data_IF_440051407483
#
_entry.id   IF_440051407483
#
_cell.length_a   1.000
_cell.length_b   1.000
_cell.length_c   1.000
_cell.angle_alpha   90.00
_cell.angle_beta   90.00
_cell.angle_gamma   90.00
#
_symmetry.space_group_name_H-M   'P 1'
#
loop_
_entity.id
_entity.type
_entity.pdbx_description
1 polymer ?
#
# COMPACT_ATOMS: atom_id res chain seq x y z
N UNK A 1 72.87 43.39 -27.74
CA UNK A 1 73.73 42.77 -26.59
C UNK A 1 72.20 41.87 -26.25
N UNK A 2 72.39 40.78 -26.68
CA UNK A 2 70.83 39.92 -26.52
C UNK A 2 71.75 38.76 -26.08
N UNK A 3 70.93 37.87 -25.07
CA UNK A 3 70.66 36.74 -24.65
C UNK A 3 71.43 35.18 -24.86
N UNK A 4 71.67 35.45 -23.55
CA UNK A 4 72.42 33.66 -23.25
C UNK A 4 71.26 32.77 -23.13
N UNK A 5 71.01 31.74 -23.42
CA UNK A 5 70.42 30.41 -23.08
C UNK A 5 70.74 29.17 -23.32
N UNK A 6 70.92 28.00 -22.39
CA UNK A 6 71.02 26.79 -22.59
C UNK A 6 72.35 26.12 -22.27
N UNK A 7 72.52 25.16 -21.38
CA UNK A 7 73.25 23.79 -21.80
C UNK A 7 72.61 22.41 -21.39
N UNK A 8 72.92 21.68 -22.08
CA UNK A 8 71.98 20.23 -22.10
C UNK A 8 72.93 19.31 -21.21
N UNK A 9 72.34 18.48 -21.02
CA UNK A 9 72.35 17.39 -20.06
C UNK A 9 73.70 16.12 -20.49
N UNK A 10 74.65 15.91 -19.78
CA UNK A 10 75.16 14.44 -19.40
C UNK A 10 74.90 13.62 -18.72
N UNK A 11 74.72 12.30 -19.43
CA UNK A 11 74.98 10.69 -18.63
C UNK A 11 75.94 10.39 -18.17
N UNK A 12 76.06 9.44 -17.11
CA UNK A 12 76.44 7.87 -17.18
C UNK A 12 76.37 7.40 -15.87
N UNK A 13 76.20 6.24 -15.97
CA UNK A 13 75.70 4.99 -14.95
C UNK A 13 77.46 4.32 -14.20
N UNK A 14 76.82 3.55 -13.25
CA UNK A 14 77.02 2.36 -13.11
C UNK A 14 77.09 1.06 -12.47
N UNK A 15 76.04 0.14 -12.80
CA UNK A 15 76.12 -1.55 -13.15
C UNK A 15 76.62 -1.88 -11.87
N UNK A 16 75.74 -3.52 -11.57
CA UNK A 16 76.87 -4.73 -10.79
C UNK A 16 76.11 -5.33 -9.94
N UNK A 17 74.40 -6.21 -9.63
CA UNK A 17 74.69 -7.50 -9.40
C UNK A 17 74.61 -7.51 -8.23
N UNK A 18 72.90 -7.58 -7.46
CA UNK A 18 72.09 -9.06 -6.98
C UNK A 18 72.60 -10.12 -6.26
N UNK A 19 71.75 -10.48 -4.80
CA UNK A 19 71.55 -11.69 -4.12
C UNK A 19 70.46 -11.68 -3.62
N UNK A 20 69.64 -12.66 -3.10
CA UNK A 20 68.25 -13.07 -2.93
C UNK A 20 68.77 -13.42 -1.61
N UNK A 21 67.57 -13.42 -0.34
CA UNK A 21 66.51 -14.16 -0.49
C UNK A 21 65.59 -13.68 0.63
N UNK A 22 64.44 -13.48 1.19
CA UNK A 22 63.57 -13.21 1.54
C UNK A 22 63.64 -12.61 3.64
N UNK A 23 63.22 -11.28 3.78
CA UNK A 23 62.06 -11.08 4.79
C UNK A 23 60.79 -10.67 4.19
N UNK A 24 60.04 -11.45 4.24
CA UNK A 24 58.38 -11.49 4.18
C UNK A 24 58.05 -10.35 5.11
N UNK A 25 58.24 -8.56 5.18
CA UNK A 25 57.39 -7.95 5.64
C UNK A 25 56.07 -8.36 5.45
N UNK A 26 55.51 -8.71 6.60
CA UNK A 26 54.25 -8.47 6.87
C UNK A 26 53.50 -7.28 6.55
N UNK A 27 53.09 -6.53 5.42
CA UNK A 27 52.49 -5.59 4.75
C UNK A 27 51.25 -6.23 4.40
N UNK A 28 50.58 -6.39 5.33
CA UNK A 28 48.88 -6.59 4.99
C UNK A 28 48.40 -4.59 5.34
N UNK A 29 48.39 -3.97 3.96
CA UNK A 29 47.13 -2.78 3.92
C UNK A 29 46.45 -3.59 3.59
N UNK A 30 45.05 -4.03 4.31
CA UNK A 30 43.69 -4.32 3.87
C UNK A 30 43.90 -3.32 2.29
N UNK A 31 43.77 -3.90 0.87
CA UNK A 31 43.00 -3.09 0.24
C UNK A 31 41.70 -3.83 0.11
N UNK A 32 40.73 -3.43 1.11
CA UNK A 32 39.25 -3.23 1.32
C UNK A 32 39.23 -1.65 0.99
N UNK A 33 38.09 -1.93 0.23
CA UNK A 33 37.10 -0.41 -0.36
C UNK A 33 37.74 0.05 -1.26
N UNK A 34 37.31 0.28 -2.10
CA UNK A 34 36.58 0.99 -3.45
C UNK A 34 35.63 0.24 -4.33
N UNK A 35 35.01 0.10 -4.27
CA UNK A 35 33.89 -0.37 -5.31
C UNK A 35 34.14 1.23 -6.29
N UNK A 36 34.16 1.18 -7.30
CA UNK A 36 34.04 2.22 -8.65
C UNK A 36 32.57 2.91 -8.60
N UNK A 37 32.21 3.73 -7.87
CA UNK A 37 31.03 4.27 -7.16
C UNK A 37 30.87 4.94 -8.49
N UNK A 38 30.16 5.18 -9.53
CA UNK A 38 30.74 5.36 -10.60
C UNK A 38 28.95 6.53 -10.66
N UNK A 39 28.80 7.34 -10.07
CA UNK A 39 27.77 8.69 -9.76
C UNK A 39 28.33 9.85 -10.56
N UNK A 40 28.05 10.98 -11.49
CA UNK A 40 28.42 11.72 -12.01
C UNK A 40 28.79 12.70 -10.15
N UNK A 41 29.83 13.09 -10.77
CA UNK A 41 30.40 14.03 -9.27
C UNK A 41 30.09 15.38 -9.08
N UNK A 42 29.53 16.06 -10.14
CA UNK A 42 29.03 17.15 -10.54
C UNK A 42 27.32 17.24 -9.87
N UNK A 43 26.99 16.36 -10.71
CA UNK A 43 25.43 15.91 -10.11
C UNK A 43 25.26 16.31 -8.52
N UNK A 44 26.32 14.99 -7.99
CA UNK A 44 25.93 14.80 -6.26
C UNK A 44 25.96 16.31 -6.12
N UNK A 45 26.80 16.81 -6.32
CA UNK A 45 27.52 18.64 -5.69
C UNK A 45 26.25 19.51 -5.92
N UNK A 46 25.82 19.34 -7.13
CA UNK A 46 24.59 19.97 -7.65
C UNK A 46 23.25 19.55 -6.45
N UNK A 47 23.01 17.99 -6.66
CA UNK A 47 21.71 18.27 -5.46
C UNK A 47 22.16 18.56 -4.38
N UNK A 48 23.75 18.48 -3.70
CA UNK A 48 23.46 19.18 -2.25
C UNK A 48 23.45 20.70 -2.03
N UNK A 49 23.87 21.20 -3.09
CA UNK A 49 23.80 22.42 -3.06
C UNK A 49 22.48 23.03 -3.27
N UNK A 50 21.90 22.48 -4.23
CA UNK A 50 20.45 22.97 -4.58
C UNK A 50 19.18 22.30 -4.56
N UNK A 51 19.58 21.72 -3.69
CA UNK A 51 18.65 20.20 -3.34
C UNK A 51 17.52 20.14 -5.08
N UNK A 52 18.08 19.94 -5.89
CA UNK A 52 17.62 19.66 -7.05
C UNK A 52 18.21 19.03 -8.09
N UNK A 53 18.21 18.33 -8.80
CA UNK A 53 19.36 17.33 -9.66
C UNK A 53 17.96 16.05 -10.97
N UNK A 54 17.12 16.80 -11.32
CA UNK A 54 16.55 15.74 -12.60
C UNK A 54 17.62 15.57 -13.44
N UNK A 55 16.87 13.96 -13.90
CA UNK A 55 17.96 13.06 -15.11
C UNK A 55 19.41 13.14 -14.55
N UNK A 56 19.65 13.11 -13.49
CA UNK A 56 21.15 13.15 -12.83
C UNK A 56 21.42 11.63 -12.72
N UNK A 57 23.25 11.43 -12.76
CA UNK A 57 23.45 10.29 -12.76
C UNK A 57 23.82 9.84 -11.54
N UNK A 58 22.88 9.46 -10.58
CA UNK A 58 23.48 9.61 -9.05
C UNK A 58 23.66 7.90 -8.33
N UNK A 59 24.25 7.01 -9.36
CA UNK A 59 23.85 5.44 -9.25
C UNK A 59 25.10 5.14 -8.27
N UNK A 60 24.96 4.66 -7.30
CA UNK A 60 25.82 4.09 -5.64
C UNK A 60 26.33 5.14 -5.16
N UNK A 61 25.85 6.55 -5.52
CA UNK A 61 25.92 7.71 -4.19
C UNK A 61 25.77 7.60 -3.00
N UNK A 62 26.75 8.29 -2.27
CA UNK A 62 26.22 7.80 -0.76
C UNK A 62 25.72 9.43 -0.35
N UNK A 63 23.90 8.77 0.19
CA UNK A 63 23.88 9.76 0.60
C UNK A 63 22.90 9.28 2.37
N UNK A 64 23.51 8.55 2.57
CA UNK A 64 23.73 7.97 4.18
C UNK A 64 23.02 9.16 5.13
N UNK A 65 21.74 9.70 5.59
CA UNK A 65 21.44 10.17 6.63
C UNK A 65 21.46 11.91 5.93
N UNK A 66 21.40 11.88 4.82
CA UNK A 66 21.24 13.31 3.82
C UNK A 66 20.01 14.07 4.15
N UNK A 67 19.63 15.42 4.71
CA UNK A 67 18.50 15.81 4.39
C UNK A 67 18.29 16.54 2.81
N UNK A 68 17.50 15.83 2.55
CA UNK A 68 17.11 15.76 0.77
C UNK A 68 15.26 16.03 0.99
N UNK A 69 14.76 16.51 2.28
CA UNK A 69 13.12 17.14 1.91
C UNK A 69 13.25 18.19 0.83
N UNK A 70 12.22 17.45 -0.18
CA UNK A 70 11.74 18.27 -0.88
C UNK A 70 12.73 18.65 -1.75
N UNK A 71 13.37 17.41 -2.47
CA UNK A 71 14.15 18.02 -3.53
C UNK A 71 13.92 17.30 -5.04
N UNK A 72 14.06 18.12 -5.67
CA UNK A 72 13.95 17.77 -7.91
C UNK A 72 14.69 16.57 -7.85
N UNK A 73 14.41 15.52 -7.68
CA UNK A 73 14.93 14.42 -8.56
C UNK A 73 14.39 13.31 -9.57
N UNK A 74 13.03 14.24 -10.01
CA UNK A 74 12.69 13.63 -11.37
C UNK A 74 13.74 13.13 -12.42
N UNK A 75 13.26 11.66 -12.84
CA UNK A 75 13.92 10.93 -13.92
C UNK A 75 15.35 10.38 -13.29
N UNK A 76 16.04 10.77 -12.32
CA UNK A 76 17.37 10.74 -11.91
C UNK A 76 17.62 8.92 -11.62
N UNK A 77 18.89 9.09 -11.89
CA UNK A 77 19.32 7.32 -12.00
C UNK A 77 20.17 7.24 -10.60
N UNK A 78 19.58 6.27 -9.80
CA UNK A 78 19.66 6.22 -8.32
C UNK A 78 20.28 4.49 -8.00
N UNK A 79 20.53 4.04 -8.98
CA UNK A 79 20.50 2.75 -9.02
C UNK A 79 21.51 2.52 -7.94
N UNK A 80 21.08 1.13 -6.68
CA UNK A 80 21.98 1.18 -6.01
C UNK A 80 22.84 2.10 -4.95
N UNK A 81 21.77 3.53 -5.20
CA UNK A 81 22.63 4.62 -3.77
C UNK A 81 22.33 4.39 -2.39
N UNK A 82 23.27 4.60 -1.30
CA UNK A 82 23.23 4.60 -0.48
C UNK A 82 22.05 5.64 -0.01
N UNK A 83 20.97 5.61 0.81
CA UNK A 83 19.81 6.21 1.28
C UNK A 83 19.30 6.02 2.57
N UNK A 84 20.44 5.40 3.62
CA UNK A 84 20.21 4.96 4.51
C UNK A 84 19.61 5.73 5.70
N UNK A 85 18.55 6.15 6.26
CA UNK A 85 17.92 7.26 7.36
C UNK A 85 18.13 8.43 6.65
N UNK A 86 18.39 8.46 5.22
CA UNK A 86 18.20 9.53 4.62
C UNK A 86 16.66 10.52 4.79
N UNK A 87 16.94 11.67 4.94
CA UNK A 87 14.90 13.05 4.73
C UNK A 87 14.64 12.87 3.81
N UNK A 88 13.76 12.55 2.94
CA UNK A 88 13.04 12.44 1.61
C UNK A 88 12.24 13.09 1.79
N UNK A 89 11.28 13.69 2.39
CA UNK A 89 10.05 14.14 2.70
C UNK A 89 9.95 15.16 1.46
N UNK A 90 8.25 14.93 1.51
CA UNK A 90 7.94 15.69 0.14
C UNK A 90 9.12 15.88 -1.09
N UNK A 91 10.23 14.62 -1.39
CA UNK A 91 10.79 14.93 -2.49
C UNK A 91 10.09 14.54 -3.92
N UNK A 92 10.57 15.29 -4.95
CA UNK A 92 9.77 14.59 -6.53
C UNK A 92 10.78 13.55 -7.01
N UNK A 93 10.85 12.41 -6.89
CA UNK A 93 10.93 11.17 -7.32
C UNK A 93 10.46 10.74 -8.50
N UNK A 94 9.51 11.04 -9.39
CA UNK A 94 9.07 11.17 -10.14
C UNK A 94 9.56 10.11 -11.01
N UNK A 95 9.28 9.38 -11.84
CA UNK A 95 9.66 8.04 -13.09
C UNK A 95 11.57 8.08 -12.82
N UNK A 96 11.64 8.01 -11.50
CA UNK A 96 13.05 7.90 -10.88
C UNK A 96 13.64 6.39 -10.79
N UNK A 97 14.48 6.26 -11.26
CA UNK A 97 15.43 4.89 -11.39
C UNK A 97 15.91 4.23 -9.75
N UNK A 98 15.11 3.89 -8.76
CA UNK A 98 16.15 3.58 -7.35
C UNK A 98 16.08 1.77 -7.40
N UNK A 99 16.74 1.11 -8.12
CA UNK A 99 16.66 -0.75 -8.70
C UNK A 99 18.21 -0.81 -7.50
N UNK A 100 17.69 -1.88 -6.87
CA UNK A 100 18.67 -1.66 -5.91
C UNK A 100 19.54 -0.51 -4.56
N UNK A 101 18.47 0.31 -4.51
CA UNK A 101 19.24 1.29 -3.57
C UNK A 101 18.98 0.44 -2.38
N UNK A 102 19.84 1.54 -1.21
CA UNK A 102 18.97 1.17 0.26
C UNK A 102 18.52 2.26 0.76
N UNK A 103 17.09 2.00 0.91
CA UNK A 103 16.30 2.89 1.85
C UNK A 103 16.12 2.77 3.30
N UNK A 104 16.90 2.01 4.07
CA UNK A 104 17.03 1.44 5.42
C UNK A 104 16.51 2.97 5.99
N UNK A 105 15.32 2.47 6.70
CA UNK A 105 15.07 3.45 7.96
C UNK A 105 14.84 5.21 7.24
N UNK A 106 14.79 5.08 6.18
CA UNK A 106 14.55 6.70 5.08
C UNK A 106 13.52 7.12 5.83
N UNK A 107 13.02 8.05 5.66
CA UNK A 107 11.89 9.17 5.57
C UNK A 107 11.23 9.78 4.01
N UNK A 108 10.59 9.11 3.79
CA UNK A 108 9.90 8.77 2.40
C UNK A 108 8.42 9.95 2.52
N UNK A 109 8.31 10.45 3.60
CA UNK A 109 6.68 10.99 4.04
C UNK A 109 6.29 12.10 3.15
N UNK A 110 5.15 11.94 2.31
CA UNK A 110 4.42 13.17 1.22
C UNK A 110 5.39 12.99 0.30
N UNK A 111 6.73 11.69 0.21
CA UNK A 111 7.13 12.27 -1.45
C UNK A 111 6.43 11.34 -2.83
N UNK A 112 6.77 12.18 -3.80
CA UNK A 112 6.33 11.54 -4.93
C UNK A 112 7.38 10.78 -5.41
N UNK A 113 6.50 9.17 -5.86
CA UNK A 113 7.16 8.14 -6.32
C UNK A 113 6.52 7.68 -7.79
N UNK A 114 5.80 8.45 -8.26
CA UNK A 114 5.10 8.21 -9.75
C UNK A 114 6.02 7.58 -10.11
N UNK A 115 5.33 6.37 -10.78
CA UNK A 115 6.42 5.25 -12.04
C UNK A 115 7.81 5.49 -12.06
N UNK A 116 8.25 5.25 -10.50
CA UNK A 116 9.36 5.00 -10.30
C UNK A 116 9.74 3.75 -10.17
N UNK A 117 11.17 3.15 -10.56
CA UNK A 117 11.83 2.10 -10.40
C UNK A 117 11.95 1.57 -8.86
N UNK A 118 11.11 0.72 -8.30
CA UNK A 118 11.92 0.23 -7.19
C UNK A 118 12.16 -1.05 -6.80
N UNK A 119 12.73 -2.28 -8.05
CA UNK A 119 12.71 -3.10 -7.79
C UNK A 119 13.87 -3.63 -7.24
N UNK A 120 13.97 -4.54 -6.31
CA UNK A 120 15.20 -4.97 -5.23
C UNK A 120 15.77 -4.19 -4.51
N UNK A 121 14.83 -2.93 -4.13
CA UNK A 121 15.31 -1.88 -3.24
C UNK A 121 15.06 -2.44 -1.69
N UNK A 122 15.81 -2.19 -0.82
CA UNK A 122 15.86 -1.94 0.51
C UNK A 122 14.82 -0.90 1.08
N UNK A 123 13.99 -1.02 1.82
CA UNK A 123 12.78 -0.43 2.48
C UNK A 123 12.36 -1.06 4.06
N UNK A 124 13.19 -1.43 4.58
CA UNK A 124 12.98 -1.97 5.72
C UNK A 124 13.04 -0.56 6.70
N UNK A 125 12.38 -0.61 7.60
CA UNK A 125 12.25 0.73 8.81
C UNK A 125 11.75 2.28 7.97
N UNK A 126 11.81 2.03 6.69
CA UNK A 126 11.15 2.86 6.14
C UNK A 126 9.90 3.66 6.39
N UNK A 127 9.85 5.20 5.83
CA UNK A 127 8.22 5.97 6.27
C UNK A 127 7.92 5.96 4.99
N UNK A 128 6.81 5.57 4.77
CA UNK A 128 5.98 5.63 3.52
C UNK A 128 5.14 6.17 3.46
N UNK A 129 4.37 6.98 4.54
CA UNK A 129 3.20 7.20 4.76
C UNK A 129 2.99 8.74 3.59
N UNK A 130 1.38 8.70 3.22
CA UNK A 130 1.30 9.76 2.06
C UNK A 130 2.36 9.83 0.84
N UNK A 131 3.08 8.19 0.67
CA UNK A 131 3.46 8.75 -0.73
C UNK A 131 2.76 8.29 -2.01
N UNK A 132 3.29 8.97 -2.67
CA UNK A 132 2.60 8.59 -3.75
C UNK A 132 3.16 7.30 -4.93
N UNK A 133 2.72 6.45 -4.82
CA UNK A 133 3.23 4.80 -5.64
C UNK A 133 2.90 4.62 -6.51
N UNK A 134 2.19 6.06 -7.34
CA UNK A 134 1.61 5.53 -8.41
C UNK A 134 2.26 5.40 -10.05
N UNK A 135 2.37 3.69 -10.16
CA UNK A 135 2.81 3.39 -11.09
C UNK A 135 4.15 2.61 -11.19
N UNK A 136 4.19 2.97 -9.85
CA UNK A 136 5.66 2.34 -9.27
C UNK A 136 5.78 1.11 -9.02
N UNK A 137 7.05 0.51 -9.87
CA UNK A 137 7.19 -0.96 -9.64
C UNK A 137 8.37 -1.50 -8.24
N UNK A 138 7.55 -2.05 -7.15
CA UNK A 138 7.90 -2.58 -6.57
C UNK A 138 8.56 -4.43 -6.07
N UNK A 139 8.68 -4.94 -7.00
CA UNK A 139 9.02 -6.22 -7.73
C UNK A 139 10.21 -6.61 -7.05
N UNK A 140 10.23 -7.62 -5.49
CA UNK A 140 11.07 -7.91 -5.02
C UNK A 140 11.74 -6.77 -4.27
N UNK A 141 11.12 -5.54 -4.00
CA UNK A 141 11.42 -4.38 -2.79
C UNK A 141 10.95 -5.39 -1.40
N UNK A 142 12.00 -5.63 -0.42
CA UNK A 142 12.40 -5.61 0.99
C UNK A 142 11.89 -5.24 2.11
N UNK A 143 10.32 -5.47 2.41
CA UNK A 143 10.00 -4.66 3.80
C UNK A 143 9.68 -5.66 5.14
N UNK A 144 9.71 -4.81 6.44
CA UNK A 144 9.41 -5.26 6.94
C UNK A 144 8.68 -5.03 8.23
N UNK A 145 8.17 -5.26 9.62
CA UNK A 145 6.99 -4.76 10.55
C UNK A 145 7.55 -3.16 10.68
N UNK A 146 8.53 -2.28 10.57
CA UNK A 146 8.72 -1.28 10.95
C UNK A 146 8.73 -0.55 9.94
N UNK A 147 8.90 -0.80 8.29
CA UNK A 147 8.10 -0.27 7.36
C UNK A 147 6.49 0.29 7.79
N UNK A 148 6.37 1.61 7.39
CA UNK A 148 4.89 2.40 7.35
C UNK A 148 4.76 3.04 6.60
N UNK A 149 3.43 2.83 6.06
CA UNK A 149 2.80 3.71 5.17
C UNK A 149 2.44 2.39 3.56
N UNK A 150 2.82 1.09 3.78
CA UNK A 150 2.82 0.45 3.15
C UNK A 150 2.03 -1.11 3.38
N UNK A 151 0.73 -0.66 3.35
CA UNK A 151 -0.39 -1.61 4.17
C UNK A 151 -0.41 -1.68 5.89
N UNK A 152 -0.20 0.17 6.09
CA UNK A 152 -0.56 0.42 7.59
C UNK A 152 -2.09 1.35 6.83
N UNK A 153 -2.85 0.45 6.34
CA UNK A 153 -4.50 0.27 6.79
C UNK A 153 -5.07 0.77 8.02
N UNK A 154 -4.18 1.29 9.56
CA UNK A 154 -5.01 1.99 9.73
C UNK A 154 -5.55 3.58 9.93
N UNK A 155 -6.39 3.84 9.18
CA UNK A 155 -6.90 5.15 9.78
C UNK A 155 -7.31 5.28 8.15
N UNK A 156 -9.05 5.95 7.32
CA UNK A 156 -9.14 5.62 6.37
C UNK A 156 -8.73 7.35 5.97
N UNK A 157 -9.36 7.67 5.00
CA UNK A 157 -9.28 8.67 3.98
C UNK A 157 -7.98 8.91 2.48
N UNK A 158 -8.39 9.26 1.55
CA UNK A 158 -8.03 9.70 0.69
C UNK A 158 -7.30 8.86 -0.28
N UNK A 159 -7.31 8.27 -1.07
CA UNK A 159 -7.74 8.50 -2.78
C UNK A 159 -6.85 9.27 -3.54
N UNK A 160 -6.10 8.23 -4.34
CA UNK A 160 -6.11 8.86 -5.77
C UNK A 160 -5.34 7.74 -6.60
N UNK A 161 -5.26 6.78 -6.67
CA UNK A 161 -4.32 5.72 -7.61
C UNK A 161 -5.24 4.58 -8.14
N UNK A 162 -6.45 4.44 -8.67
CA UNK A 162 -7.27 3.54 -9.05
C UNK A 162 -8.62 3.91 -10.12
N UNK A 163 -8.84 4.72 -10.22
CA UNK A 163 -9.68 5.66 -10.96
C UNK A 163 -11.40 4.57 -11.79
N UNK A 164 -10.34 3.66 -12.20
CA UNK A 164 -11.18 2.16 -12.84
C UNK A 164 -11.49 1.25 -11.97
N UNK A 165 -10.44 0.55 -11.25
CA UNK A 165 -10.44 -0.07 -10.07
C UNK A 165 -11.71 -0.30 -8.87
N UNK A 166 -11.63 1.78 -8.92
CA UNK A 166 -12.30 2.00 -7.47
C UNK A 166 -13.93 1.94 -8.10
N UNK A 167 -13.99 2.36 -9.34
CA UNK A 167 -15.61 2.16 -9.53
C UNK A 167 -15.74 1.00 -9.95
N UNK A 168 -15.06 -0.02 -10.08
CA UNK A 168 -15.53 -1.68 -10.17
C UNK A 168 -15.17 -2.18 -8.28
N UNK A 169 -14.50 -1.75 -8.19
CA UNK A 169 -14.68 -2.00 -6.54
C UNK A 169 -15.69 -1.36 -5.98
N UNK A 170 -16.26 -0.29 -5.94
CA UNK A 170 -17.40 0.62 -5.40
C UNK A 170 -18.49 -0.10 -5.73
N UNK A 171 -18.44 -0.82 -7.05
CA UNK A 171 -19.86 -1.23 -7.87
C UNK A 171 -19.95 -2.85 -7.27
N UNK A 172 -18.69 -3.24 -7.36
CA UNK A 172 -18.54 -4.47 -6.38
C UNK A 172 -19.12 -4.70 -4.81
N UNK A 173 -18.80 -3.55 -4.24
CA UNK A 173 -19.10 -3.29 -2.81
C UNK A 173 -20.37 -2.73 -2.67
N UNK A 174 -21.04 -2.47 -3.44
CA UNK A 174 -22.36 -1.61 -3.60
C UNK A 174 -23.06 -2.97 -3.50
N UNK A 175 -22.90 -3.69 -4.93
CA UNK A 175 -23.33 -5.19 -4.98
C UNK A 175 -23.69 -5.83 -3.53
N UNK A 176 -22.41 -6.06 -2.83
CA UNK A 176 -22.13 -6.28 -1.40
C UNK A 176 -22.88 -6.05 -0.35
N UNK A 177 -23.12 -4.67 -0.03
CA UNK A 177 -24.07 -4.10 0.67
C UNK A 177 -25.45 -4.25 0.19
N UNK A 178 -25.86 -4.21 -0.89
CA UNK A 178 -27.36 -4.55 -1.32
C UNK A 178 -27.85 -5.96 -1.44
N UNK A 179 -27.12 -7.46 -1.55
CA UNK A 179 -27.52 -7.93 -1.30
C UNK A 179 -27.55 -8.98 -0.15
N UNK A 180 -26.19 -8.81 0.23
CA UNK A 180 -25.68 -9.28 2.03
C UNK A 180 -25.70 -8.54 3.03
N UNK A 181 -25.69 -6.80 2.74
CA UNK A 181 -25.85 -6.38 4.11
C UNK A 181 -24.49 -6.18 5.14
N UNK A 182 -23.56 -6.40 4.05
CA UNK A 182 -21.91 -6.21 4.33
C UNK A 182 -20.93 -5.95 3.34
N UNK A 183 -19.77 -5.77 3.76
CA UNK A 183 -18.76 -5.26 2.65
C UNK A 183 -18.26 -6.88 2.45
N UNK A 184 -17.39 -6.82 0.68
CA UNK A 184 -16.73 -8.20 0.80
C UNK A 184 -15.24 -8.21 1.76
N UNK A 185 -15.14 -9.83 1.93
CA UNK A 185 -13.88 -9.88 1.78
C UNK A 185 -12.54 -9.71 1.00
N UNK A 186 -11.75 -9.64 1.30
CA UNK A 186 -10.39 -9.33 1.09
C UNK A 186 -10.35 -10.30 -0.56
N UNK A 187 -10.84 -11.58 -0.11
CA UNK A 187 -10.49 -12.40 -1.32
C UNK A 187 -11.53 -12.56 -2.06
N UNK A 188 -12.51 -12.49 -1.38
CA UNK A 188 -14.24 -12.50 -2.16
C UNK A 188 -13.96 -11.01 -3.20
N UNK A 189 -13.44 -10.23 -2.88
CA UNK A 189 -13.80 -9.11 -3.51
C UNK A 189 -12.42 -8.84 -4.99
N UNK A 190 -11.29 -9.62 -4.81
CA UNK A 190 -10.61 -9.72 -5.60
C UNK A 190 -10.69 -10.84 -6.45
N UNK A 191 -11.47 -11.64 -6.27
CA UNK A 191 -11.96 -12.69 -7.13
C UNK A 191 -13.05 -12.07 -8.51
N UNK A 192 -13.94 -10.83 -7.59
CA UNK A 192 -14.71 -10.58 -8.67
C UNK A 192 -14.71 -9.18 -9.77
N UNK A 193 -13.61 -8.82 -9.04
CA UNK A 193 -12.84 -7.80 -9.95
C UNK A 193 -11.65 -8.57 -10.95
N UNK A 194 -10.88 -9.56 -10.36
CA UNK A 194 -10.68 -9.82 -11.70
C UNK A 194 -11.62 -10.75 -12.98
N UNK A 195 -13.07 -11.26 -12.41
CA UNK A 195 -14.19 -11.67 -13.36
C UNK A 195 -14.24 -10.21 -14.11
N UNK A 196 -14.67 -9.37 -13.56
CA UNK A 196 -14.79 -8.10 -14.01
C UNK A 196 -13.86 -7.74 -15.33
N UNK A 197 -12.72 -7.40 -14.97
CA UNK A 197 -11.45 -7.13 -16.02
C UNK A 197 -11.33 -8.14 -16.63
N UNK A 198 -11.75 -9.44 -16.66
CA UNK A 198 -11.95 -10.99 -18.03
C UNK A 198 -13.55 -10.53 -18.85
N UNK A 199 -14.15 -9.04 -18.88
CA UNK A 199 -15.31 -8.96 -19.22
C UNK A 199 -16.53 -9.53 -18.56
N UNK A 200 -16.92 -9.86 -17.47
CA UNK A 200 -18.00 -10.12 -16.88
C UNK A 200 -18.61 -9.33 -16.41
N UNK A 201 -20.05 -9.16 -16.73
CA UNK A 201 -20.65 -8.09 -16.29
C UNK A 201 -21.24 -7.80 -14.91
N UNK A 202 -21.57 -6.79 -14.21
CA UNK A 202 -21.75 -6.50 -13.03
C UNK A 202 -23.18 -7.21 -12.71
N UNK A 203 -24.30 -7.31 -13.16
CA UNK A 203 -25.46 -8.80 -13.35
C UNK A 203 -25.05 -9.55 -13.40
N UNK A 204 -24.50 -10.02 -13.95
CA UNK A 204 -23.88 -11.67 -13.55
C UNK A 204 -22.92 -11.36 -12.58
N UNK A 205 -22.45 -11.02 -12.13
CA UNK A 205 -21.63 -10.89 -10.60
C UNK A 205 -22.95 -10.61 -9.10
N UNK A 206 -23.44 -9.76 -9.68
CA UNK A 206 -25.02 -10.04 -8.91
C UNK A 206 -25.41 -11.34 -8.55
N UNK A 207 -25.99 -11.64 -9.97
CA UNK A 207 -26.76 -12.83 -9.83
C UNK A 207 -26.24 -14.13 -8.74
N UNK A 208 -24.12 -14.26 -9.21
CA UNK A 208 -23.95 -15.31 -9.08
C UNK A 208 -23.41 -14.66 -6.71
N UNK A 209 -23.67 -13.91 -6.13
CA UNK A 209 -23.34 -13.38 -5.50
C UNK A 209 -24.78 -13.32 -4.22
N UNK A 210 -26.04 -13.19 -5.07
CA UNK A 210 -27.43 -13.62 -4.96
C UNK A 210 -27.14 -15.53 -4.42
N UNK A 211 -26.78 -15.93 -5.86
CA UNK A 211 -27.36 -17.20 -6.07
C UNK A 211 -26.37 -17.92 -4.76
N UNK A 212 -25.26 -17.36 -4.04
CA UNK A 212 -24.19 -18.10 -3.03
C UNK A 212 -24.99 -18.69 -1.44
N UNK A 213 -24.41 -19.45 -1.09
CA UNK A 213 -25.09 -19.67 -0.04
C UNK A 213 -24.97 -18.62 1.03
N UNK A 214 -23.99 -18.17 0.97
CA UNK A 214 -24.37 -16.47 2.27
C UNK A 214 -25.44 -16.04 1.83
N UNK A 215 -25.98 -15.86 0.66
CA UNK A 215 -26.93 -15.34 0.72
C UNK A 215 -28.44 -16.15 0.87
N UNK A 216 -28.40 -17.39 1.00
CA UNK A 216 -29.48 -18.27 1.62
C UNK A 216 -29.38 -18.21 2.72
N UNK A 217 -28.26 -17.69 3.67
CA UNK A 217 -28.44 -18.07 4.70
C UNK A 217 -28.52 -16.98 5.60
N UNK A 218 -28.32 -15.40 4.77
CA UNK A 218 -28.90 -14.31 5.12
C UNK A 218 -30.30 -14.41 5.09
N UNK A 219 -30.87 -14.70 3.89
CA UNK A 219 -32.60 -14.76 4.01
C UNK A 219 -33.06 -15.76 4.73
N UNK A 220 -32.62 -16.86 5.27
CA UNK A 220 -33.26 -18.13 6.09
C UNK A 220 -32.83 -17.04 7.49
N UNK A 221 -32.28 -15.96 8.00
CA UNK A 221 -32.10 -15.25 9.51
C UNK A 221 -32.93 -14.47 9.28
N UNK A 222 -33.27 -13.86 8.10
CA UNK A 222 -34.51 -12.54 8.09
C UNK A 222 -35.75 -13.21 8.58
N UNK A 223 -36.24 -14.76 7.70
CA UNK A 223 -36.75 -15.51 8.11
C UNK A 223 -36.76 -16.00 9.58
N UNK A 224 -36.20 -16.66 9.70
CA UNK A 224 -35.89 -16.67 11.27
C UNK A 224 -36.72 -15.45 12.43
N UNK A 225 -35.86 -14.15 12.12
CA UNK A 225 -36.04 -13.05 12.35
C UNK A 225 -37.93 -12.57 12.93
N UNK A 226 -38.39 -12.89 11.70
CA UNK A 226 -39.56 -11.94 10.94
C UNK A 226 -40.08 -12.79 11.19
N UNK A 227 -40.26 -14.55 10.75
CA UNK A 227 -41.64 -15.37 10.73
C UNK A 227 -41.28 -16.05 11.87
N UNK A 228 -40.03 -16.08 12.16
CA UNK A 228 -39.60 -17.36 13.92
C UNK A 228 -39.69 -18.98 13.23
N UNK A 229 -39.08 -18.91 11.46
CA UNK A 229 -38.90 -20.16 11.53
C UNK A 229 -38.06 -20.11 10.12
N UNK A 230 -37.17 -21.61 9.85
CA UNK A 230 -35.89 -21.16 8.64
C UNK A 230 -37.20 -21.23 7.52
N UNK A 231 -36.68 -20.30 6.28
CA UNK A 231 -36.83 -20.08 5.05
C UNK A 231 -37.37 -21.52 4.24
N UNK A 232 -38.25 -21.94 3.25
CA UNK A 232 -38.76 -23.08 2.71
C UNK A 232 -38.08 -22.63 1.20
N UNK A 233 -37.77 -23.60 0.51
CA UNK A 233 -36.42 -23.63 -0.72
C UNK A 233 -37.95 -22.37 -1.75
N UNK A 234 -38.96 -22.49 -1.72
CA UNK A 234 -39.72 -21.50 -2.63
C UNK A 234 -39.56 -19.83 -2.18
N UNK A 235 -39.39 -19.67 -1.00
CA UNK A 235 -39.55 -18.96 0.02
C UNK A 235 -37.70 -17.80 -0.56
N UNK A 236 -36.68 -18.99 -0.51
CA UNK A 236 -34.91 -18.81 -0.75
C UNK A 236 -35.06 -18.64 -1.99
N UNK A 237 -35.66 -19.63 -3.49
CA UNK A 237 -35.47 -19.28 -4.91
C UNK A 237 -35.93 -17.71 -5.05
N UNK A 238 -37.33 -17.44 -4.59
CA UNK A 238 -37.98 -16.04 -4.73
C UNK A 238 -37.51 -14.90 -4.21
N UNK A 239 -36.85 -14.44 -3.07
CA UNK A 239 -36.01 -13.65 -2.62
C UNK A 239 -34.47 -13.80 -3.13
N UNK A 240 -33.81 -14.52 -3.74
CA UNK A 240 -32.72 -14.56 -4.30
C UNK A 240 -32.90 -14.08 -5.71
N UNK A 241 -33.72 -14.77 -6.25
CA UNK A 241 -34.25 -14.22 -7.53
C UNK A 241 -34.46 -12.19 -7.53
N UNK A 242 -34.98 -12.20 -7.02
CA UNK A 242 -35.72 -10.62 -6.00
C UNK A 242 -33.79 -9.85 -6.18
N UNK A 243 -33.27 -10.84 -5.24
CA UNK A 243 -32.21 -9.82 -5.37
C UNK A 243 -30.94 -9.53 -6.19
N UNK A 244 -31.16 -11.21 -7.23
CA UNK A 244 -30.05 -11.16 -8.40
C UNK A 244 -31.11 -9.37 -8.94
N UNK A 245 -32.48 -9.82 -9.37
CA UNK A 245 -33.34 -8.54 -10.04
C UNK A 245 -33.07 -7.15 -9.91
N UNK A 246 -32.55 -6.54 -8.66
CA UNK A 246 -32.01 -5.63 -8.24
C UNK A 246 -32.36 -4.94 -6.68
N UNK A 247 -33.07 -6.23 -5.92
CA UNK A 247 -33.63 -5.78 -4.69
C UNK A 247 -32.34 -5.67 -3.85
N UNK A 248 -32.30 -4.69 -2.45
CA UNK A 248 -31.26 -5.14 -1.50
C UNK A 248 -32.10 -6.06 -0.43
N UNK A 249 -31.22 -6.14 0.23
CA UNK A 249 -31.42 -7.43 1.39
C UNK A 249 -32.71 -6.51 2.56
N UNK A 250 -32.62 -5.04 2.65
CA UNK A 250 -33.36 -4.75 3.33
C UNK A 250 -34.87 -4.25 3.03
N UNK A 251 -34.46 -4.39 1.41
CA UNK A 251 -36.53 -4.24 1.04
C UNK A 251 -36.95 -5.85 1.03
N UNK A 252 -35.87 -6.99 1.08
CA UNK A 252 -36.41 -8.41 1.48
C UNK A 252 -36.75 -8.19 2.59
N UNK A 253 -36.21 -7.90 3.72
CA UNK A 253 -36.92 -7.63 5.14
C UNK A 253 -38.04 -7.42 4.97
N UNK A 254 -37.98 -5.81 4.61
CA UNK A 254 -39.61 -5.37 4.66
C UNK A 254 -40.43 -6.40 4.25
N UNK A 255 -40.35 -6.81 3.00
CA UNK A 255 -41.68 -7.53 2.39
C UNK A 255 -41.84 -8.57 2.89
N UNK A 256 -41.15 -9.48 3.46
CA UNK A 256 -41.39 -10.56 4.44
C UNK A 256 -42.00 -10.34 5.49
N UNK A 257 -41.65 -8.75 6.47
CA UNK A 257 -42.46 -8.22 7.38
C UNK A 257 -43.80 -7.92 7.05
N UNK A 258 -43.80 -7.65 6.08
CA UNK A 258 -45.07 -6.96 5.48
C UNK A 258 -46.26 -8.15 4.92
N UNK A 259 -45.27 -9.47 4.86
CA UNK A 259 -46.18 -10.53 4.36
C UNK A 259 -47.37 -11.20 4.74
N UNK A 260 -48.39 -11.71 4.22
CA UNK A 260 -49.86 -12.26 5.41
C UNK A 260 -49.37 -13.01 6.33
N UNK A 261 -48.49 -14.01 6.05
CA UNK A 261 -47.53 -14.91 6.96
C UNK A 261 -47.68 -14.13 8.53
N UNK A 262 -46.58 -13.03 8.17
CA UNK A 262 -46.12 -11.73 9.23
C UNK A 262 -47.68 -11.70 9.95
N UNK A 263 -48.01 -10.70 9.06
CA UNK A 263 -49.40 -10.47 9.88
C UNK A 263 -50.44 -11.35 10.43
N UNK A 264 -50.35 -12.56 10.18
CA UNK A 264 -51.24 -13.81 10.76
C UNK A 264 -50.59 -14.22 11.84
N UNK A 265 -49.28 -14.16 12.14
CA UNK A 265 -48.23 -14.45 12.82
C UNK A 265 -48.51 -13.37 14.21
N UNK A 266 -48.85 -11.87 14.17
CA UNK A 266 -48.67 -11.05 14.65
C UNK A 266 -50.07 -11.00 15.54
N UNK A 267 -51.17 -11.68 14.29
CA UNK A 267 -52.87 -11.67 15.00
C UNK A 267 -52.56 -13.03 16.05
N UNK A 268 -52.17 -14.08 15.60
CA UNK A 268 -51.83 -15.26 16.14
C UNK A 268 -51.24 -15.04 18.43
N UNK A 269 -50.34 -13.87 18.23
CA UNK A 269 -49.49 -13.99 19.20
C UNK A 269 -50.16 -13.26 20.19
N UNK A 270 -51.16 -14.03 21.64
CA UNK A 270 -51.29 -13.57 22.41
C UNK A 270 -50.64 -13.68 23.59
N UNK A 271 -49.37 -13.26 23.45
CA UNK A 271 -48.40 -12.81 24.14
C UNK A 271 -48.99 -11.64 25.48
N UNK A 272 -48.09 -11.54 26.91
CA UNK A 272 -48.71 -10.98 27.70
C UNK A 272 -48.17 -9.69 27.26
N UNK A 273 -49.23 -8.55 27.80
CA UNK A 273 -49.20 -7.02 27.00
C UNK A 273 -47.91 -6.96 27.87
N UNK A 274 -47.07 -5.88 27.40
CA UNK A 274 -45.89 -5.46 27.14
C UNK A 274 -45.78 -4.86 28.75
N UNK A 275 -45.19 -5.16 29.80
CA UNK A 275 -44.70 -5.02 30.86
C UNK A 275 -44.85 -3.12 30.96
N UNK A 276 -45.27 -1.71 31.64
CA UNK A 276 -46.26 -1.15 31.97
C UNK A 276 -44.02 -0.13 31.98
N UNK A 277 -43.34 0.56 31.37
CA UNK A 277 -42.19 1.00 31.77
C UNK A 277 -42.25 1.38 33.21
N UNK A 278 -41.47 0.41 33.61
CA UNK A 278 -40.72 0.52 35.31
C UNK A 278 -39.84 2.29 35.15
N UNK A 279 -40.76 3.18 35.20
CA UNK A 279 -39.75 4.46 35.30
C UNK A 279 -40.32 5.14 36.31
N UNK A 280 -41.08 4.54 37.36
CA UNK A 280 -41.49 5.14 38.60
C UNK A 280 -41.73 4.34 39.90
N UNK A 281 -40.52 3.89 39.78
CA UNK A 281 -39.47 3.71 41.14
C UNK A 281 -38.32 3.69 41.35
N UNK A 282 -38.22 5.42 40.95
CA UNK A 282 -37.49 6.25 42.04
C UNK A 282 -37.66 6.01 43.50
N UNK A 283 -37.44 5.12 44.30
CA UNK A 283 -37.39 6.10 45.99
C UNK A 283 -36.27 7.11 46.12
N UNK A 284 -36.70 8.32 46.72
CA UNK A 284 -36.15 9.43 47.00
C UNK A 284 -35.24 9.26 47.91
N UNK A 285 -34.12 8.82 47.82
CA UNK A 285 -32.95 9.41 48.81
C UNK A 285 -32.89 10.90 49.60
N UNK A 286 -33.92 10.73 50.83
CA UNK A 286 -33.82 12.12 51.70
C UNK A 286 -32.21 11.68 52.24
N UNK A 287 -31.54 13.27 51.30
CA UNK A 287 -30.44 13.65 52.29
C UNK A 287 -30.72 15.04 52.88
N UNK A 288 -31.53 14.68 53.97
CA UNK A 288 -31.54 16.05 55.36
C UNK A 288 -31.39 15.47 56.51
N UNK A 289 -30.48 15.09 57.32
CA UNK A 289 -30.11 15.62 58.47
C UNK A 289 -29.15 14.18 59.17
#
# INVERSE_FOLDING_TARGET
MLKVLAVSNYSFSPQWVRRTIAATVLLLPLAFAAEVRAYDRSDLEDLLDTNSCRRCDLRGADLEGRNLRGADLEDADLRGADLENADLRGADLQDANLREADLEGASLRDANLKNADLRDTDLRDADLRNVRLNGADLNNAIVNRGTRGLGDDRDGNDRDWNNQNNDAEREIERIYREVLGRRPERDGLRNYLRRLSQGESLQNIREDIADSREARDRIDEIYRQVLGRPADEEGLRNYRRKLADGWDIDRVQRDIERSDEARNRQQQWQGPAPYPNSDSDRVPIDIRR
#
